data_IF_725733443765
#
_entry.id   IF_725733443765
#
_cell.length_a   1.000
_cell.length_b   1.000
_cell.length_c   1.000
_cell.angle_alpha   90.00
_cell.angle_beta   90.00
_cell.angle_gamma   90.00
#
_symmetry.space_group_name_H-M   'P 1'
#
loop_
_entity.id
_entity.type
_entity.pdbx_description
1 polymer ?
#
# COMPACT_ATOMS: atom_id res chain seq x y z
N UNK A 1 -5.90 14.76 2.58
CA UNK A 1 -4.91 14.31 3.45
C UNK A 1 -3.83 12.96 3.26
N UNK A 2 -2.49 13.41 2.17
CA UNK A 2 -1.98 12.12 1.96
C UNK A 2 -0.97 12.20 3.45
N UNK A 3 -1.24 10.53 3.38
CA UNK A 3 -0.42 10.14 4.65
C UNK A 3 0.73 9.61 4.28
N UNK A 4 1.73 10.84 4.64
CA UNK A 4 2.76 10.52 4.59
C UNK A 4 3.82 9.06 4.81
N UNK A 5 3.18 8.24 5.80
CA UNK A 5 3.77 7.52 6.06
C UNK A 5 3.43 6.15 5.21
N UNK A 6 1.67 6.40 4.75
CA UNK A 6 1.77 5.42 3.89
C UNK A 6 2.47 5.48 1.98
N UNK A 7 2.80 6.90 1.80
CA UNK A 7 3.21 7.25 0.68
C UNK A 7 4.96 6.43 0.73
N UNK A 8 5.40 6.43 1.79
CA UNK A 8 7.26 5.96 2.20
C UNK A 8 6.71 4.40 1.79
N UNK A 9 5.52 3.69 2.64
CA UNK A 9 5.82 2.50 2.55
C UNK A 9 5.27 2.26 1.25
N UNK A 10 4.31 2.65 -0.18
CA UNK A 10 4.04 2.15 -1.18
C UNK A 10 5.56 2.61 -1.99
N UNK A 11 6.23 3.56 -1.84
CA UNK A 11 8.10 3.58 -2.15
C UNK A 11 8.92 2.34 -1.96
N UNK A 12 8.30 2.45 -0.57
CA UNK A 12 9.85 0.64 -0.29
C UNK A 12 9.33 -0.67 -0.71
N UNK A 13 7.90 -0.67 -1.10
CA UNK A 13 7.40 -1.46 -1.37
C UNK A 13 7.82 -1.69 -3.19
N UNK A 14 7.74 -0.66 -3.77
CA UNK A 14 8.14 -0.50 -5.05
C UNK A 14 9.21 -1.11 -5.27
N UNK A 15 9.89 -0.04 -4.58
CA UNK A 15 11.12 -0.46 -4.78
C UNK A 15 11.75 -1.72 -4.28
N UNK A 16 11.09 -2.81 -3.42
CA UNK A 16 11.07 -4.19 -3.67
C UNK A 16 10.59 -4.43 -5.02
N UNK A 17 10.10 -4.45 -5.78
CA UNK A 17 9.19 -4.88 -7.07
C UNK A 17 7.97 -5.34 -6.61
N UNK A 18 7.45 -5.16 -5.37
CA UNK A 18 6.29 -5.72 -5.41
C UNK A 18 5.32 -4.85 -5.94
N UNK A 19 3.86 -5.55 -6.36
CA UNK A 19 2.86 -5.11 -6.69
C UNK A 19 1.49 -5.23 -5.99
N UNK A 20 1.33 -3.98 -5.65
CA UNK A 20 0.02 -4.10 -4.34
C UNK A 20 -1.13 -3.66 -4.94
N UNK A 21 -2.07 -4.38 -4.17
CA UNK A 21 -3.65 -3.89 -4.62
C UNK A 21 -4.34 -3.10 -3.01
N UNK A 22 -4.78 -1.88 -3.43
CA UNK A 22 -5.11 -1.31 -2.24
C UNK A 22 -6.66 -1.75 -1.99
N UNK A 23 -7.30 -2.39 -0.94
CA UNK A 23 -8.49 -2.61 -0.40
C UNK A 23 -9.37 -2.59 0.17
N UNK A 24 -10.34 -1.47 0.63
CA UNK A 24 -11.28 -0.82 1.73
C UNK A 24 -12.02 -2.59 2.73
N UNK A 25 -11.52 -2.80 3.87
CA UNK A 25 -12.24 -3.22 4.33
C UNK A 25 -12.97 -3.13 5.74
N UNK A 26 -14.25 -2.64 5.81
CA UNK A 26 -15.20 -1.46 6.68
C UNK A 26 -14.33 -0.64 6.21
N UNK A 27 -14.03 0.13 7.43
CA UNK A 27 -13.32 1.55 7.48
C UNK A 27 -11.69 1.49 7.33
N UNK A 28 -11.10 0.13 6.84
CA UNK A 28 -9.83 -0.27 7.19
C UNK A 28 -9.02 0.01 5.93
N UNK A 29 -8.09 0.59 5.06
CA UNK A 29 -7.70 0.58 4.27
C UNK A 29 -6.62 -1.00 3.94
N UNK A 30 -6.54 -1.60 3.63
CA UNK A 30 -5.45 -3.13 3.68
C UNK A 30 -4.78 -2.73 2.07
N UNK A 31 -2.99 -3.31 2.33
CA UNK A 31 -2.76 -3.56 0.65
C UNK A 31 -2.44 -4.84 0.91
N UNK A 32 -2.48 -5.28 -0.31
CA UNK A 32 -2.58 -7.04 -0.59
C UNK A 32 -1.45 -7.02 -1.52
N UNK A 33 -0.12 -8.05 -1.42
CA UNK A 33 0.87 -8.36 -2.16
C UNK A 33 0.39 -8.96 -3.45
N UNK A 34 0.19 -9.03 -4.85
CA UNK A 34 -0.17 -9.50 -6.03
C UNK A 34 0.76 -9.78 -6.88
N UNK A 35 0.54 -11.17 -7.16
CA UNK A 35 1.62 -11.74 -8.25
C UNK A 35 0.97 -11.45 -9.83
#
# INVERSE_FOLDING_TARGET
>A
MSDPLLYDFLIEMRAKGWVLRGVWTGTDLVFVRIH
#
